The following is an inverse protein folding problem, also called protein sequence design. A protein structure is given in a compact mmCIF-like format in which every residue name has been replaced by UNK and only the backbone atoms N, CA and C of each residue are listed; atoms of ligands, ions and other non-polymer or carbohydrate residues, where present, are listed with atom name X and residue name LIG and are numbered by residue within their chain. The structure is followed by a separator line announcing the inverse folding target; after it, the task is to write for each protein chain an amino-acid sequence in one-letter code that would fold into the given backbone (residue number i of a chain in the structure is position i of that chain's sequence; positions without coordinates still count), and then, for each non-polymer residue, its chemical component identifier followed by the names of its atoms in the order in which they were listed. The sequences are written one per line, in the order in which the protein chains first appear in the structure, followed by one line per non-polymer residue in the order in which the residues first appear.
data_IF_385857000839
#
_entry.id   IF_385857000839
#
_cell.length_a   1.000
_cell.length_b   1.000
_cell.length_c   1.000
_cell.angle_alpha   90.00
_cell.angle_beta   90.00
_cell.angle_gamma   90.00
#
_symmetry.space_group_name_H-M   'P 1'
#
loop_
_entity.id
_entity.type
_entity.pdbx_description
1 polymer ?
#
# COMPACT_ATOMS: atom_id res chain seq x y z
N UNK A 1 -0.78 8.26 -38.91
CA UNK A 1 -0.20 7.72 -37.65
C UNK A 1 -1.48 7.89 -36.48
N UNK A 2 -1.51 6.64 -35.96
CA UNK A 2 -2.42 6.16 -34.54
C UNK A 2 -2.15 6.89 -33.32
N UNK A 3 -3.24 7.39 -32.60
CA UNK A 3 -2.68 7.78 -30.85
C UNK A 3 -2.48 6.60 -30.55
N UNK A 4 -1.35 6.85 -29.74
CA UNK A 4 -0.97 6.25 -28.97
C UNK A 4 -2.14 5.73 -27.90
N UNK A 5 -2.38 4.14 -27.88
CA UNK A 5 -3.55 3.30 -26.70
C UNK A 5 -3.16 4.16 -25.72
N UNK A 6 -3.98 4.76 -24.92
CA UNK A 6 -3.69 5.22 -23.57
C UNK A 6 -3.62 3.90 -22.55
N UNK A 7 -2.74 3.92 -21.65
CA UNK A 7 -2.11 2.76 -20.83
C UNK A 7 -3.79 2.60 -20.22
N UNK A 8 -3.70 0.78 -20.34
CA UNK A 8 -5.01 0.52 -19.35
C UNK A 8 -4.20 1.00 -17.75
N UNK A 9 -5.70 1.41 -16.93
CA UNK A 9 -5.41 1.68 -15.47
C UNK A 9 -6.56 0.85 -14.98
N UNK A 10 -6.29 0.40 -14.12
CA UNK A 10 -7.10 -0.77 -13.24
C UNK A 10 -8.12 0.20 -12.35
N UNK A 11 -9.21 -0.43 -12.02
CA UNK A 11 -10.24 0.56 -11.01
C UNK A 11 -9.31 0.57 -9.75
N UNK A 12 -9.37 1.21 -9.63
CA UNK A 12 -9.19 1.25 -7.68
C UNK A 12 -7.38 1.76 -8.13
N UNK A 13 -6.59 1.89 -9.10
CA UNK A 13 -5.21 2.57 -9.48
C UNK A 13 -5.38 3.78 -8.39
N UNK A 14 -4.03 3.57 -7.65
CA UNK A 14 -3.31 4.91 -6.80
C UNK A 14 -3.76 6.15 -7.52
N UNK A 15 -3.68 7.04 -6.65
CA UNK A 15 -3.93 8.49 -7.60
C UNK A 15 -2.37 8.72 -7.51
N UNK A 16 -2.26 9.39 -8.29
CA UNK A 16 -1.09 10.41 -8.26
C UNK A 16 0.47 9.29 -8.62
N UNK A 17 -0.22 8.02 -9.35
CA UNK A 17 0.64 7.01 -9.63
C UNK A 17 0.53 6.79 -10.89
N UNK A 18 1.52 7.50 -12.15
CA UNK A 18 1.41 7.34 -13.38
C UNK A 18 1.37 6.03 -13.85
N UNK A 19 0.42 5.72 -15.05
CA UNK A 19 0.75 4.36 -15.67
C UNK A 19 1.64 3.23 -15.96
N UNK A 20 2.02 2.09 -15.52
CA UNK A 20 2.60 1.16 -16.17
C UNK A 20 3.36 1.45 -17.39
N UNK A 21 4.96 1.86 -18.16
CA UNK A 21 5.38 1.80 -19.21
C UNK A 21 5.11 3.91 -19.33
N UNK A 22 4.46 4.15 -18.88
CA UNK A 22 4.75 6.22 -19.17
C UNK A 22 6.23 6.18 -17.81
N UNK A 23 6.98 7.48 -18.86
CA UNK A 23 8.41 8.05 -18.08
C UNK A 23 8.14 8.64 -16.85
N UNK A 24 6.86 8.71 -15.83
CA UNK A 24 7.25 8.96 -14.64
C UNK A 24 6.26 7.81 -13.90
N UNK A 25 6.27 6.63 -14.44
CA UNK A 25 6.04 5.76 -13.57
C UNK A 25 6.65 5.30 -12.30
N UNK A 26 8.12 5.31 -12.50
CA UNK A 26 9.28 4.64 -11.60
C UNK A 26 8.93 5.77 -10.75
N UNK A 27 9.05 6.57 -11.36
CA UNK A 27 9.09 8.14 -9.94
C UNK A 27 7.90 8.03 -9.35
N UNK A 28 6.81 7.96 -9.19
CA UNK A 28 5.24 8.52 -9.16
C UNK A 28 5.53 6.72 -7.97
N UNK A 29 5.54 6.03 -8.37
CA UNK A 29 5.47 4.94 -7.32
C UNK A 29 6.29 4.75 -6.76
N UNK A 30 7.82 5.80 -6.59
CA UNK A 30 8.54 5.14 -5.80
C UNK A 30 7.86 6.72 -4.26
N UNK A 31 7.17 7.66 -4.93
CA UNK A 31 6.90 8.72 -3.84
C UNK A 31 5.44 7.85 -3.17
N UNK A 32 4.87 7.42 -4.10
CA UNK A 32 3.41 6.59 -3.16
C UNK A 32 4.03 5.71 -2.42
N UNK A 33 4.60 4.78 -2.20
CA UNK A 33 5.28 4.07 -1.39
C UNK A 33 5.92 4.24 -0.47
N UNK A 34 6.72 5.65 -0.69
CA UNK A 34 7.53 5.98 0.48
C UNK A 34 6.05 7.01 1.30
N UNK A 35 4.97 7.00 0.72
CA UNK A 35 4.26 7.82 1.72
C UNK A 35 3.01 6.67 2.65
N UNK A 36 3.33 5.35 1.59
CA UNK A 36 2.29 4.41 2.33
C UNK A 36 3.14 3.73 3.45
N UNK A 37 4.53 3.61 3.35
CA UNK A 37 5.43 3.11 4.46
C UNK A 37 5.67 4.16 5.77
N UNK A 38 5.94 3.76 7.12
CA UNK A 38 6.25 5.07 7.84
C UNK A 38 8.15 6.01 7.38
N UNK A 39 7.09 7.25 7.86
CA UNK A 39 8.60 8.05 7.21
C UNK A 39 10.30 7.52 7.57
N UNK A 40 10.57 6.59 8.70
CA UNK A 40 11.39 6.09 9.07
C UNK A 40 12.47 5.57 7.38
N UNK A 41 11.59 5.14 6.83
CA UNK A 41 11.69 4.24 5.27
C UNK A 41 12.88 5.44 4.68
N UNK A 42 12.65 6.59 4.99
CA UNK A 42 12.95 7.66 4.00
C UNK A 42 14.59 7.42 4.25
N UNK A 43 15.30 6.94 5.40
CA UNK A 43 16.64 7.17 6.03
C UNK A 43 17.37 6.25 5.10
N UNK A 44 16.73 5.56 4.80
CA UNK A 44 17.42 4.36 3.95
C UNK A 44 17.51 4.56 2.58
N UNK A 45 18.84 5.03 1.50
CA UNK A 45 19.12 5.39 0.76
C UNK A 45 19.01 4.33 -0.17
N UNK A 46 18.97 3.06 -0.02
CA UNK A 46 18.93 1.63 -0.66
C UNK A 46 17.89 1.61 -1.20
N UNK A 47 16.53 1.92 -0.76
CA UNK A 47 14.86 2.01 -0.71
C UNK A 47 14.96 2.90 -1.88
N UNK A 48 15.37 3.97 -2.11
CA UNK A 48 15.33 5.16 -3.30
C UNK A 48 16.23 5.23 -4.32
N UNK A 49 16.91 3.89 -4.49
CA UNK A 49 17.83 3.78 -5.60
C UNK A 49 17.81 2.30 -5.96
N UNK A 50 17.01 1.10 -5.40
CA UNK A 50 16.29 -0.28 -5.65
C UNK A 50 14.33 -0.34 -5.49
N UNK A 51 14.10 0.48 -6.44
CA UNK A 51 12.29 0.51 -6.28
C UNK A 51 11.99 -0.81 -5.97
N UNK A 52 12.40 -2.07 -6.50
CA UNK A 52 12.21 -3.45 -6.30
C UNK A 52 12.22 -3.51 -4.38
N UNK A 53 13.31 -3.25 -3.69
CA UNK A 53 13.37 -3.66 -2.59
C UNK A 53 12.57 -2.70 -1.98
N UNK A 54 12.13 -1.44 -2.23
CA UNK A 54 10.79 -0.09 -1.48
C UNK A 54 9.88 -0.98 -1.60
N UNK A 55 9.21 -1.44 -2.65
CA UNK A 55 7.98 -2.44 -3.22
C UNK A 55 7.47 -3.77 -1.97
N UNK A 56 8.74 -4.36 -1.83
CA UNK A 56 9.03 -5.65 -1.28
C UNK A 56 8.96 -5.38 0.21
N UNK A 57 9.33 -4.09 1.01
CA UNK A 57 9.72 -3.85 2.42
C UNK A 57 7.97 -3.26 2.41
N UNK A 58 7.72 -2.22 2.07
CA UNK A 58 6.16 -1.60 1.82
C UNK A 58 4.67 -2.89 1.86
N UNK A 59 5.07 -3.63 0.71
CA UNK A 59 4.39 -4.81 0.90
C UNK A 59 4.00 -5.84 2.24
N UNK A 60 5.27 -5.67 2.67
CA UNK A 60 5.72 -6.84 3.86
C UNK A 60 5.00 -5.62 5.13
N UNK A 61 5.41 -4.66 5.40
CA UNK A 61 4.73 -3.66 6.11
C UNK A 61 3.31 -3.34 5.98
N UNK A 62 2.80 -3.37 5.26
CA UNK A 62 1.16 -3.17 4.50
C UNK A 62 0.52 -4.17 5.33
N UNK A 63 0.95 -5.43 4.67
CA UNK A 63 0.34 -7.21 5.09
C UNK A 63 0.28 -7.06 6.85
N UNK A 64 1.47 -6.98 7.01
CA UNK A 64 1.81 -6.38 8.71
C UNK A 64 0.54 -5.59 9.56
N UNK A 65 0.17 -4.70 9.12
CA UNK A 65 -0.80 -3.66 9.48
C UNK A 65 -2.06 -4.25 9.04
N UNK A 66 -2.39 -4.95 8.19
CA UNK A 66 -3.58 -6.11 7.93
C UNK A 66 -3.81 -7.11 8.80
N UNK A 67 -2.65 -7.54 9.52
CA UNK A 67 -2.79 -8.46 9.99
C UNK A 67 -3.08 -7.81 11.58
N UNK A 68 -2.60 -6.75 11.84
CA UNK A 68 -2.11 -5.84 13.19
C UNK A 68 -3.90 -5.44 13.35
N UNK A 69 -4.46 -5.06 12.59
CA UNK A 69 -5.72 -4.70 12.30
C UNK A 69 -7.32 -5.64 12.64
N UNK A 70 -6.81 -7.15 11.79
CA UNK A 70 -7.79 -8.26 11.87
C UNK A 70 -7.17 -8.55 13.43
N UNK A 71 -6.35 -8.81 14.58
CA UNK A 71 -6.05 -9.22 15.32
C UNK A 71 -6.74 -8.08 16.60
N UNK A 72 -6.54 -6.87 16.35
CA UNK A 72 -7.06 -5.96 16.97
C UNK A 72 -8.53 -5.89 17.55
N UNK A 73 -9.18 -6.40 15.81
CA UNK A 73 -10.74 -6.30 15.42
C UNK A 73 -11.36 -7.78 16.49
N UNK A 74 -10.43 -8.91 16.52
CA UNK A 74 -10.86 -9.91 17.52
C UNK A 74 -10.77 -9.77 18.85
N UNK A 75 -10.19 -9.29 19.05
CA UNK A 75 -9.32 -9.01 20.53
C UNK A 75 -9.41 -7.34 21.27
N UNK A 76 -10.20 -6.72 20.90
CA UNK A 76 -11.11 -5.53 21.21
C UNK A 76 -11.80 -5.33 22.55
N UNK A 77 -12.98 -6.61 22.34
CA UNK A 77 -13.86 -6.47 23.29
C UNK A 77 -13.28 -6.89 24.54
N UNK A 78 -12.26 -7.87 24.53
CA UNK A 78 -11.45 -8.42 25.89
C UNK A 78 -10.06 -7.47 25.90
N UNK A 79 -9.76 -6.59 25.00
CA UNK A 79 -8.83 -5.97 25.32
C UNK A 79 -9.74 -4.09 26.14
N UNK A 80 -10.53 -4.26 25.91
CA UNK A 80 -10.68 -2.55 26.27
C UNK A 80 -12.20 -2.76 26.87
N UNK A 81 -13.06 -3.86 26.88
CA UNK A 81 -14.41 -4.03 27.55
C UNK A 81 -14.28 -3.69 29.06
N UNK A 82 -13.39 -3.31 30.07
CA UNK A 82 -13.17 -2.89 31.33
C UNK A 82 -12.93 -1.67 31.32
N UNK A 83 -12.32 -1.11 29.80
CA UNK A 83 -12.07 0.60 29.98
C UNK A 83 -12.86 1.03 29.00
N UNK A 84 -13.88 0.50 28.53
CA UNK A 84 -14.49 1.53 27.82
C UNK A 84 -16.44 1.10 27.60
N UNK A 85 -17.06 1.78 27.17
CA UNK A 85 -18.46 1.70 27.65
C UNK A 85 -18.76 1.00 26.07
N UNK A 86 -20.15 0.36 26.32
CA UNK A 86 -20.02 -0.63 24.79
C UNK A 86 -20.17 0.04 23.36
N UNK A 87 -20.87 1.45 23.54
CA UNK A 87 -20.63 2.48 22.36
C UNK A 87 -19.67 2.77 21.84
N UNK A 88 -18.79 2.85 22.71
CA UNK A 88 -17.31 3.05 22.70
C UNK A 88 -16.38 1.83 21.94
N UNK A 89 -17.05 0.54 22.51
CA UNK A 89 -16.21 -0.66 22.01
C UNK A 89 -16.67 -0.58 20.38
N UNK A 90 -18.02 -0.70 19.97
CA UNK A 90 -18.59 -0.56 18.19
C UNK A 90 -18.09 0.29 17.69
N UNK A 91 -17.75 1.57 18.37
CA UNK A 91 -17.06 2.86 17.36
C UNK A 91 -15.29 2.39 17.11
N UNK A 92 -14.87 1.45 18.00
CA UNK A 92 -13.52 0.81 17.84
C UNK A 92 -13.42 0.05 16.91
N UNK A 93 -14.82 -1.12 16.87
CA UNK A 93 -14.50 -2.08 15.95
C UNK A 93 -14.54 -1.28 14.24
N UNK A 94 -15.50 -0.55 14.43
CA UNK A 94 -16.07 0.07 13.42
C UNK A 94 -14.20 0.56 12.44
N UNK A 95 -13.64 1.32 13.86
CA UNK A 95 -12.43 2.35 13.09
C UNK A 95 -11.44 0.34 13.08
N UNK A 96 -11.36 -0.71 13.45
CA UNK A 96 -10.21 -1.60 12.74
C UNK A 96 -10.90 -1.67 11.79
N UNK A 97 -12.07 -1.85 11.21
CA UNK A 97 -12.77 -2.50 9.89
C UNK A 97 -12.20 -1.38 9.05
N UNK A 98 -12.83 -0.38 8.95
CA UNK A 98 -12.32 0.89 8.09
C UNK A 98 -11.12 1.03 7.67
N UNK A 99 -9.83 0.61 8.45
CA UNK A 99 -8.40 1.07 8.62
C UNK A 99 -8.30 -0.67 7.79
N UNK A 100 -8.57 -1.58 8.23
CA UNK A 100 -8.34 -2.71 7.72
C UNK A 100 -8.68 -3.06 6.06
N UNK A 101 -9.66 -2.59 6.04
CA UNK A 101 -9.80 -2.45 4.35
C UNK A 101 -8.96 -1.29 3.45
N UNK A 102 -8.93 -0.40 4.11
CA UNK A 102 -7.71 0.74 3.77
C UNK A 102 -6.80 0.19 3.52
N UNK A 103 -5.94 -0.52 4.37
CA UNK A 103 -4.50 -1.29 4.48
C UNK A 103 -4.89 -2.40 3.51
N UNK A 104 -5.73 -3.20 3.70
CA UNK A 104 -5.93 -4.23 2.24
C UNK A 104 -5.89 -3.72 0.87
N UNK A 105 -6.45 -3.02 0.56
CA UNK A 105 -6.63 -2.07 -0.81
C UNK A 105 -5.28 -1.55 -0.49
N UNK A 106 -4.64 -1.63 -0.01
CA UNK A 106 -2.90 -0.68 -0.28
C UNK A 106 -1.99 -2.09 -0.81
N UNK A 107 -2.37 -3.20 0.04
CA UNK A 107 -1.81 -3.88 -0.06
C UNK A 107 -1.25 -4.79 -1.54
N UNK A 108 -2.76 -4.81 -1.99
CA UNK A 108 -2.70 -5.04 -3.21
C UNK A 108 -1.92 -4.41 -4.12
N UNK A 109 -2.19 -3.11 -4.44
CA UNK A 109 -1.84 -2.51 -5.25
C UNK A 109 -0.21 -2.45 -4.84
N UNK A 110 0.70 -2.19 -3.73
CA UNK A 110 1.89 -2.81 -3.35
C UNK A 110 2.60 -3.85 -4.16
N UNK A 111 1.88 -4.99 -4.34
CA UNK A 111 2.02 -6.19 -5.13
C UNK A 111 1.97 -6.12 -6.98
N UNK A 112 0.69 -5.19 -7.37
CA UNK A 112 0.56 -5.04 -8.73
C UNK A 112 1.92 -4.17 -8.96
N UNK A 113 2.01 -3.23 -8.15
CA UNK A 113 3.35 -2.36 -8.78
C UNK A 113 4.60 -2.54 -8.95
N UNK A 114 5.11 -4.20 -7.73
CA UNK A 114 5.95 -4.74 -8.01
C UNK A 114 6.22 -5.33 -9.35
N UNK A 115 4.95 -5.70 -9.62
CA UNK A 115 4.79 -6.74 -10.72
C UNK A 115 5.15 -6.13 -12.14
N UNK A 116 4.54 -4.67 -12.00
CA UNK A 116 4.74 -4.05 -13.29
C UNK A 116 6.34 -3.25 -13.28
N UNK A 117 7.03 -2.85 -12.17
CA UNK A 117 8.24 -2.38 -12.32
C UNK A 117 9.04 -3.16 -12.70
N UNK A 118 8.77 -4.68 -12.15
CA UNK A 118 9.94 -6.00 -12.65
C UNK A 118 10.01 -6.25 -14.05
N UNK A 119 8.18 -5.79 -14.48
CA UNK A 119 8.03 -6.05 -15.94
C UNK A 119 8.82 -4.69 -16.78
N UNK A 120 9.06 -3.57 -16.23
CA UNK A 120 9.42 -2.79 -16.70
C UNK A 120 10.62 -3.20 -16.93
N UNK A 121 11.57 -3.64 -15.96
CA UNK A 121 13.34 -3.72 -15.75
C UNK A 121 13.14 -4.86 -17.08
N UNK A 122 12.42 -5.70 -16.94
CA UNK A 122 12.44 -6.70 -18.57
C UNK A 122 12.77 -6.07 -19.73
N UNK A 123 11.95 -5.14 -19.94
CA UNK A 123 11.71 -4.24 -21.21
C UNK A 123 12.73 -3.35 -21.39
N UNK A 124 13.63 -3.24 -20.49
CA UNK A 124 14.98 -2.10 -20.90
C UNK A 124 16.21 -2.90 -21.22
N UNK A 125 15.98 -4.57 -21.11
CA UNK A 125 17.17 -5.05 -21.51
C UNK A 125 16.89 -5.48 -22.75
#
# INVERSE_FOLDING_TARGET
MLPPMAAYIPPGWPTGVHPPGSEDFEATAIAWLLDVVPPDFRLHGVLRRHPAALAAMARHHTQACVEGARAGYRTARSELGEELPPHAIDAVLAAYRTEGRRLASTARWNGFQRSGASRQRLRIR
#
